data_IF_515153822308
#
_entry.id   IF_515153822308
#
_cell.length_a   1.000
_cell.length_b   1.000
_cell.length_c   1.000
_cell.angle_alpha   90.00
_cell.angle_beta   90.00
_cell.angle_gamma   90.00
#
_symmetry.space_group_name_H-M   'P 1'
#
loop_
_entity.id
_entity.type
_entity.pdbx_description
1 polymer ?
#
# COMPACT_ATOMS: atom_id res chain seq x y z
N UNK A 1 -1.59 -21.02 -81.51
CA UNK A 1 -1.26 -21.90 -80.54
C UNK A 1 0.10 -22.42 -80.30
N UNK A 2 0.08 -23.18 -78.92
CA UNK A 2 1.06 -23.54 -78.18
C UNK A 2 2.40 -23.13 -77.99
N UNK A 3 2.62 -21.93 -76.91
CA UNK A 3 3.74 -21.76 -76.41
C UNK A 3 4.72 -22.50 -75.71
N UNK A 4 5.77 -22.58 -75.13
CA UNK A 4 5.85 -22.60 -74.08
C UNK A 4 7.71 -21.92 -73.34
N UNK A 5 7.50 -21.89 -72.48
CA UNK A 5 7.88 -21.26 -71.35
C UNK A 5 9.67 -20.96 -71.40
N UNK A 6 10.37 -20.23 -70.87
CA UNK A 6 11.24 -20.06 -70.76
C UNK A 6 12.06 -20.99 -68.93
N UNK A 7 12.54 -22.04 -68.89
CA UNK A 7 13.33 -22.05 -67.53
C UNK A 7 14.43 -21.00 -66.83
N UNK A 8 13.51 -20.81 -66.03
CA UNK A 8 14.49 -20.31 -64.97
C UNK A 8 15.36 -20.87 -64.15
N UNK A 9 16.25 -20.67 -63.19
CA UNK A 9 17.21 -21.60 -62.41
C UNK A 9 16.65 -21.73 -61.08
N UNK A 10 16.56 -22.21 -60.34
CA UNK A 10 15.77 -22.44 -59.27
C UNK A 10 16.94 -22.13 -58.76
N UNK A 11 17.22 -20.78 -57.40
CA UNK A 11 17.81 -20.15 -56.41
C UNK A 11 17.46 -21.29 -55.11
N UNK A 12 18.31 -21.84 -54.88
CA UNK A 12 17.93 -22.67 -53.46
C UNK A 12 18.07 -21.44 -51.94
N UNK A 13 17.04 -21.25 -51.69
CA UNK A 13 16.26 -20.47 -50.63
C UNK A 13 16.95 -21.49 -49.70
N UNK A 14 18.20 -21.24 -48.63
CA UNK A 14 18.58 -21.86 -47.68
C UNK A 14 17.74 -21.04 -45.94
N UNK A 15 16.46 -22.32 -45.99
CA UNK A 15 15.74 -21.89 -44.76
C UNK A 15 16.14 -21.70 -43.66
N UNK A 16 16.92 -20.97 -43.48
CA UNK A 16 17.97 -20.68 -42.33
C UNK A 16 16.34 -19.51 -41.02
N UNK A 17 16.29 -21.20 -39.88
CA UNK A 17 15.40 -21.38 -39.07
C UNK A 17 16.47 -20.14 -37.88
N UNK A 18 15.99 -18.92 -38.46
CA UNK A 18 16.66 -17.86 -37.38
C UNK A 18 16.05 -17.93 -35.74
N UNK A 19 15.65 -18.59 -35.04
CA UNK A 19 15.28 -18.78 -33.71
C UNK A 19 15.31 -17.65 -33.23
N UNK A 20 14.13 -17.20 -33.23
CA UNK A 20 12.94 -15.94 -32.99
C UNK A 20 12.44 -16.58 -31.68
N UNK A 21 13.42 -16.34 -30.45
CA UNK A 21 12.86 -16.99 -29.20
C UNK A 21 14.22 -16.63 -28.07
N UNK A 22 13.95 -15.45 -27.48
CA UNK A 22 15.05 -14.58 -27.05
C UNK A 22 15.32 -13.30 -26.74
N UNK A 23 14.77 -12.69 -27.33
CA UNK A 23 14.67 -11.21 -27.61
C UNK A 23 13.41 -10.76 -26.96
N UNK A 24 12.04 -11.44 -26.43
CA UNK A 24 11.09 -10.89 -25.66
C UNK A 24 11.26 -10.28 -23.81
N UNK A 25 12.28 -11.39 -23.12
CA UNK A 25 12.04 -11.20 -21.89
C UNK A 25 12.74 -10.00 -21.48
N UNK A 26 13.68 -9.47 -21.86
CA UNK A 26 14.59 -8.43 -21.13
C UNK A 26 13.74 -7.12 -20.98
N UNK A 27 12.74 -6.79 -21.77
CA UNK A 27 11.86 -5.67 -22.01
C UNK A 27 11.06 -6.23 -20.61
N UNK A 28 10.62 -7.24 -20.21
CA UNK A 28 9.39 -7.49 -19.67
C UNK A 28 9.85 -7.88 -17.96
N UNK A 29 10.75 -7.68 -17.28
CA UNK A 29 11.30 -7.83 -16.04
C UNK A 29 12.04 -6.67 -15.76
N UNK A 30 11.50 -6.63 -14.41
CA UNK A 30 12.92 -5.56 -13.44
C UNK A 30 13.87 -6.42 -12.77
N UNK A 31 15.13 -6.13 -12.66
CA UNK A 31 16.10 -6.14 -11.99
C UNK A 31 16.77 -4.96 -11.05
N UNK A 32 16.29 -4.90 -10.04
CA UNK A 32 17.12 -3.99 -8.94
C UNK A 32 17.32 -4.87 -7.50
N UNK A 33 18.08 -3.65 -7.01
CA UNK A 33 18.33 -3.77 -5.94
C UNK A 33 18.96 -2.54 -5.13
N UNK A 34 18.89 -2.93 -3.67
CA UNK A 34 18.93 -1.79 -2.43
C UNK A 34 20.62 -2.29 -1.51
N UNK A 35 20.99 -1.52 -0.77
CA UNK A 35 21.65 -1.65 0.72
C UNK A 35 20.67 -1.56 1.42
N UNK A 36 20.76 -2.66 2.34
CA UNK A 36 20.41 -2.77 3.87
C UNK A 36 21.27 -2.75 4.70
N UNK A 37 21.35 -2.17 5.92
CA UNK A 37 22.23 -2.77 6.75
C UNK A 37 21.56 -3.88 7.65
N UNK A 38 21.79 -5.22 7.89
CA UNK A 38 21.43 -5.98 8.46
C UNK A 38 21.68 -5.93 10.25
N UNK A 39 20.41 -6.15 10.81
CA UNK A 39 20.23 -5.45 12.02
C UNK A 39 21.19 -6.54 13.29
N UNK A 40 21.14 -7.44 12.41
CA UNK A 40 22.09 -8.33 13.72
C UNK A 40 23.34 -8.29 13.25
N UNK A 41 24.35 -8.32 12.56
CA UNK A 41 25.25 -7.99 11.52
C UNK A 41 26.57 -7.06 11.74
N UNK A 42 25.36 -5.57 12.25
CA UNK A 42 25.85 -4.23 11.84
C UNK A 42 26.82 -4.30 10.14
N UNK A 43 26.52 -5.23 9.26
CA UNK A 43 27.25 -5.22 7.92
C UNK A 43 26.25 -4.94 7.06
N UNK A 44 26.72 -4.17 5.78
CA UNK A 44 25.58 -4.00 4.94
C UNK A 44 25.51 -5.44 3.96
N UNK A 45 24.11 -5.47 3.01
CA UNK A 45 24.20 -6.34 2.47
C UNK A 45 23.30 -5.82 1.02
N UNK A 46 23.23 -6.93 0.20
CA UNK A 46 22.68 -6.47 -1.28
C UNK A 46 21.33 -6.95 -1.03
N UNK A 47 20.56 -6.59 -1.25
CA UNK A 47 19.07 -7.30 -1.63
C UNK A 47 18.90 -6.95 -3.31
N UNK A 48 18.51 -8.14 -4.09
CA UNK A 48 18.83 -8.07 -5.48
C UNK A 48 17.40 -8.57 -5.51
N UNK A 49 16.41 -8.09 -6.46
CA UNK A 49 15.13 -8.22 -6.31
C UNK A 49 14.81 -8.17 -8.36
N UNK A 50 13.90 -8.96 -8.70
CA UNK A 50 13.56 -9.09 -10.08
C UNK A 50 12.15 -9.58 -9.93
N UNK A 51 11.25 -9.46 -11.32
CA UNK A 51 9.84 -9.97 -11.67
C UNK A 51 9.37 -9.50 -12.61
N UNK A 52 7.86 -9.79 -13.22
CA UNK A 52 7.50 -9.14 -14.17
C UNK A 52 6.94 -7.79 -14.01
N UNK A 53 7.22 -6.70 -15.58
CA UNK A 53 6.92 -5.68 -15.36
C UNK A 53 6.00 -5.70 -16.05
N UNK A 54 5.81 -6.12 -17.21
CA UNK A 54 4.83 -6.22 -18.00
C UNK A 54 4.57 -8.26 -18.15
N UNK A 55 3.70 -8.34 -18.35
CA UNK A 55 3.07 -10.07 -18.13
C UNK A 55 4.04 -11.17 -17.57
N UNK A 56 3.56 -12.13 -17.72
CA UNK A 56 4.51 -13.37 -16.86
C UNK A 56 5.71 -13.35 -17.36
N UNK A 57 6.61 -13.61 -16.45
CA UNK A 57 7.97 -14.27 -16.81
C UNK A 57 7.90 -15.61 -17.81
N UNK A 58 8.78 -15.55 -18.87
CA UNK A 58 8.54 -16.96 -19.79
C UNK A 58 8.46 -18.18 -19.12
N UNK A 59 7.70 -18.87 -19.32
CA UNK A 59 7.51 -20.68 -17.96
C UNK A 59 8.32 -21.20 -18.65
N UNK A 60 9.43 -20.98 -19.64
CA UNK A 60 10.51 -21.93 -20.40
C UNK A 60 11.78 -21.33 -19.54
N UNK A 61 12.16 -20.25 -19.29
CA UNK A 61 13.34 -19.51 -17.48
C UNK A 61 12.31 -20.14 -16.19
N UNK A 62 12.76 -21.58 -16.16
CA UNK A 62 13.46 -22.51 -15.08
C UNK A 62 13.94 -22.03 -13.71
N UNK A 63 14.85 -20.82 -13.58
CA UNK A 63 15.75 -20.77 -13.07
C UNK A 63 16.21 -19.29 -13.64
N UNK A 64 17.63 -18.61 -12.30
CA UNK A 64 18.56 -17.39 -12.48
C UNK A 64 19.45 -17.93 -12.28
N UNK A 65 20.96 -17.32 -12.97
CA UNK A 65 22.13 -17.04 -12.06
C UNK A 65 22.07 -15.30 -12.54
N UNK A 66 22.86 -15.01 -11.21
CA UNK A 66 23.00 -14.28 -10.37
C UNK A 66 24.47 -13.57 -10.26
N UNK A 67 24.79 -12.40 -11.15
CA UNK A 67 26.63 -12.42 -10.81
C UNK A 67 26.60 -10.93 -10.36
N UNK A 68 28.30 -10.96 -10.04
CA UNK A 68 28.61 -9.78 -9.70
C UNK A 68 30.42 -9.22 -10.16
N UNK A 69 30.42 -8.02 -10.62
CA UNK A 69 31.84 -7.82 -10.87
C UNK A 69 31.90 -6.20 -9.77
N UNK A 70 32.86 -5.57 -10.03
CA UNK A 70 33.62 -4.48 -9.62
C UNK A 70 34.71 -4.26 -10.64
N UNK A 71 33.66 -2.67 -11.15
CA UNK A 71 34.39 -2.51 -12.58
C UNK A 71 36.15 -2.30 -12.09
N UNK A 72 36.94 -2.64 -13.26
CA UNK A 72 36.92 -3.36 -14.52
C UNK A 72 36.52 -5.47 -14.25
N UNK A 73 36.50 -5.78 -13.53
CA UNK A 73 36.88 -6.79 -13.32
C UNK A 73 35.80 -7.62 -14.01
N UNK A 74 35.55 -8.81 -14.53
CA UNK A 74 34.81 -9.89 -15.14
C UNK A 74 33.26 -10.44 -13.97
N UNK A 75 32.47 -10.56 -14.62
CA UNK A 75 31.43 -10.80 -13.67
C UNK A 75 31.70 -12.12 -13.27
N UNK A 76 31.48 -12.61 -12.23
CA UNK A 76 31.72 -13.42 -10.90
C UNK A 76 30.25 -13.87 -10.72
N UNK A 77 30.17 -15.58 -11.09
CA UNK A 77 28.70 -16.18 -10.72
C UNK A 77 28.69 -16.10 -8.89
N UNK A 78 27.54 -15.63 -8.28
CA UNK A 78 27.24 -15.11 -6.78
C UNK A 78 26.34 -16.80 -6.48
N UNK A 79 25.52 -16.82 -7.26
CA UNK A 79 24.23 -17.88 -6.83
C UNK A 79 23.30 -18.44 -8.28
N UNK A 80 22.88 -19.59 -8.32
CA UNK A 80 21.90 -19.91 -9.21
C UNK A 80 20.56 -19.88 -8.12
N UNK A 81 19.05 -19.53 -8.91
CA UNK A 81 17.96 -19.98 -8.49
C UNK A 81 17.18 -20.55 -8.62
N UNK A 82 16.15 -21.01 -8.23
CA UNK A 82 14.93 -22.10 -9.04
C UNK A 82 13.98 -21.04 -8.87
N UNK A 83 13.42 -21.22 -10.00
CA UNK A 83 11.78 -20.54 -9.83
C UNK A 83 10.31 -21.04 -9.51
N UNK A 84 10.99 -22.39 -9.01
CA UNK A 84 9.88 -23.28 -7.93
C UNK A 84 9.82 -22.44 -7.03
N UNK A 85 8.63 -22.73 -6.29
CA UNK A 85 8.34 -22.41 -4.80
C UNK A 85 9.31 -23.08 -4.23
N UNK A 86 10.58 -22.85 -3.01
CA UNK A 86 10.80 -23.45 -2.26
C UNK A 86 10.21 -23.91 -1.40
N UNK A 87 10.74 -25.43 -0.89
CA UNK A 87 9.96 -25.59 -0.07
C UNK A 87 9.87 -25.11 1.27
N UNK A 88 9.25 -25.63 2.38
CA UNK A 88 8.61 -25.37 3.74
C UNK A 88 10.25 -25.25 4.56
N UNK A 89 10.95 -25.91 4.94
CA UNK A 89 12.57 -26.26 5.22
C UNK A 89 13.10 -25.06 4.60
N UNK A 90 13.37 -25.05 2.97
CA UNK A 90 14.35 -23.84 2.65
C UNK A 90 13.64 -22.33 2.78
N UNK A 91 12.09 -22.19 3.11
CA UNK A 91 11.61 -20.94 3.24
C UNK A 91 11.75 -20.51 4.93
N UNK A 92 11.46 -21.86 5.68
CA UNK A 92 12.18 -21.88 7.11
C UNK A 92 13.42 -21.09 7.44
N UNK A 93 14.34 -22.38 6.45
CA UNK A 93 16.06 -21.22 6.11
C UNK A 93 16.23 -19.94 6.29
N UNK A 94 15.47 -19.34 5.08
CA UNK A 94 15.58 -18.11 5.20
C UNK A 94 14.94 -17.12 6.22
N UNK A 95 14.13 -17.02 6.99
CA UNK A 95 13.56 -16.44 7.92
C UNK A 95 14.87 -16.62 9.27
N UNK A 96 15.12 -17.88 9.33
CA UNK A 96 16.38 -17.90 10.49
C UNK A 96 17.99 -17.06 10.07
N UNK A 97 17.78 -16.95 8.94
CA UNK A 97 18.99 -16.26 8.61
C UNK A 97 19.41 -14.94 9.92
N UNK A 98 20.67 -14.48 10.05
CA UNK A 98 21.16 -13.31 10.73
C UNK A 98 20.13 -12.25 10.54
N UNK A 99 19.47 -11.21 10.80
CA UNK A 99 19.20 -9.85 10.11
C UNK A 99 17.81 -10.58 9.64
N UNK A 100 16.71 -11.73 9.26
CA UNK A 100 15.65 -11.28 9.46
C UNK A 100 14.40 -11.92 10.18
N UNK A 101 14.84 -11.21 11.90
CA UNK A 101 14.03 -11.63 12.43
C UNK A 101 12.92 -10.19 12.32
N UNK A 102 13.07 -9.44 11.94
CA UNK A 102 12.04 -8.22 11.70
C UNK A 102 10.63 -8.86 10.46
N UNK A 103 11.70 -8.93 9.58
CA UNK A 103 10.68 -9.60 8.37
C UNK A 103 9.86 -10.94 8.45
N UNK A 104 10.36 -11.80 9.81
CA UNK A 104 9.47 -13.19 10.36
C UNK A 104 8.67 -12.77 11.49
N UNK A 105 8.88 -10.93 11.55
CA UNK A 105 7.62 -11.35 12.67
C UNK A 105 6.54 -10.59 11.99
N UNK A 106 6.88 -9.62 11.03
CA UNK A 106 6.12 -9.03 9.86
C UNK A 106 4.97 -9.95 9.25
N UNK A 107 6.05 -11.32 9.03
CA UNK A 107 5.63 -12.33 7.93
C UNK A 107 4.74 -12.58 9.07
N UNK A 108 4.92 -13.33 10.39
CA UNK A 108 4.17 -14.20 11.38
C UNK A 108 2.36 -12.92 11.53
N UNK A 109 2.74 -11.91 11.98
CA UNK A 109 1.57 -10.61 11.93
C UNK A 109 0.73 -10.95 10.96
N UNK A 110 1.34 -10.88 9.98
CA UNK A 110 -0.21 -10.80 8.42
C UNK A 110 -0.48 -12.40 8.12
N UNK A 111 0.29 -13.58 8.56
CA UNK A 111 0.10 -14.72 8.67
C UNK A 111 -1.37 -15.16 9.68
N UNK A 112 -0.92 -14.66 10.72
CA UNK A 112 -1.88 -14.56 11.98
C UNK A 112 -3.16 -13.86 11.65
N UNK A 113 -2.83 -12.29 10.98
CA UNK A 113 -4.62 -11.37 10.80
C UNK A 113 -5.16 -12.19 9.97
N UNK A 114 -4.21 -12.95 8.63
CA UNK A 114 -5.19 -13.95 7.38
C UNK A 114 -5.81 -14.62 8.04
N UNK A 115 -4.92 -15.74 9.07
CA UNK A 115 -5.40 -17.09 9.01
C UNK A 115 -6.48 -16.63 10.21
N UNK A 116 -7.08 -15.50 10.95
CA UNK A 116 -8.03 -15.33 12.04
C UNK A 116 -7.23 -16.17 12.85
N UNK A 117 -6.13 -15.66 13.61
CA UNK A 117 -5.22 -16.22 14.40
C UNK A 117 -5.17 -17.68 14.82
N UNK A 118 -5.04 -18.36 13.46
CA UNK A 118 -4.75 -19.88 13.35
C UNK A 118 -3.03 -20.23 13.23
N UNK A 119 -2.00 -19.45 12.52
CA UNK A 119 -0.92 -19.09 11.68
C UNK A 119 -0.25 -18.23 12.87
N UNK A 120 0.48 -18.88 13.46
CA UNK A 120 1.60 -18.39 14.70
C UNK A 120 3.03 -19.07 14.65
N UNK A 121 3.74 -18.04 14.51
CA UNK A 121 5.30 -18.57 14.89
C UNK A 121 5.70 -19.21 13.82
N UNK A 122 6.65 -20.38 13.89
CA UNK A 122 6.77 -21.27 12.78
C UNK A 122 5.71 -21.79 11.40
N UNK A 123 4.42 -22.05 12.07
CA UNK A 123 3.11 -22.69 11.19
C UNK A 123 3.19 -21.44 10.42
N UNK A 124 3.15 -20.28 10.83
CA UNK A 124 2.82 -19.10 9.71
C UNK A 124 3.53 -19.49 8.58
N UNK A 125 4.98 -20.03 8.57
CA UNK A 125 5.89 -20.33 6.88
C UNK A 125 4.91 -21.10 6.13
N UNK A 126 4.20 -22.34 6.84
CA UNK A 126 3.27 -23.66 6.38
C UNK A 126 2.43 -22.71 5.86
N UNK A 127 1.52 -21.94 6.38
CA UNK A 127 0.34 -21.26 6.03
C UNK A 127 0.95 -20.34 4.71
N UNK A 128 1.87 -19.82 4.69
CA UNK A 128 2.28 -18.86 3.23
C UNK A 128 2.71 -19.60 2.30
N UNK A 129 3.24 -21.07 2.42
CA UNK A 129 3.92 -21.80 1.68
C UNK A 129 2.40 -22.07 1.30
N UNK A 130 1.64 -22.81 2.01
CA UNK A 130 0.21 -23.64 1.34
C UNK A 130 -0.44 -21.98 0.68
N UNK A 131 -0.85 -20.86 1.04
CA UNK A 131 -1.07 -20.18 -0.07
C UNK A 131 -0.03 -19.49 -1.28
N UNK A 132 1.18 -19.47 -1.27
CA UNK A 132 2.02 -19.27 -2.25
C UNK A 132 1.77 -20.40 -3.50
N UNK A 133 1.76 -21.98 -2.80
CA UNK A 133 1.44 -22.80 -3.61
C UNK A 133 -0.02 -23.50 -4.23
N UNK A 134 -0.72 -22.17 -4.23
CA UNK A 134 -2.11 -22.38 -4.57
C UNK A 134 -1.86 -21.91 -6.40
N UNK A 135 -2.43 -22.93 -7.29
CA UNK A 135 -2.00 -22.91 -8.84
C UNK A 135 -3.35 -22.29 -9.63
N UNK A 136 -3.54 -21.78 -10.74
CA UNK A 136 -4.35 -21.46 -11.63
C UNK A 136 -5.51 -23.08 -11.63
N UNK A 137 -7.03 -22.77 -11.02
CA UNK A 137 -8.14 -23.75 -11.12
C UNK A 137 -7.81 -24.07 -9.32
N UNK A 138 -7.49 -23.47 -8.63
CA UNK A 138 -8.05 -23.59 -7.07
C UNK A 138 -8.86 -22.38 -7.05
N UNK A 139 -10.02 -22.70 -5.67
CA UNK A 139 -11.02 -21.46 -5.98
C UNK A 139 -10.69 -20.31 -4.88
N UNK A 140 -9.43 -20.88 -4.21
CA UNK A 140 -8.51 -19.74 -3.43
C UNK A 140 -7.36 -19.02 -3.69
N UNK A 141 -7.00 -19.25 -5.16
CA UNK A 141 -5.95 -18.72 -5.99
C UNK A 141 -6.22 -17.43 -6.49
N UNK A 142 -5.14 -16.80 -5.90
CA UNK A 142 -4.97 -15.06 -6.01
C UNK A 142 -3.65 -14.65 -6.60
N UNK A 143 -3.33 -15.07 -7.57
CA UNK A 143 -2.13 -14.01 -8.49
C UNK A 143 -1.55 -12.80 -7.98
N UNK A 144 -2.87 -11.81 -7.46
CA UNK A 144 -2.97 -10.47 -7.68
C UNK A 144 -2.06 -10.64 -6.08
N UNK A 145 -2.65 -11.26 -4.59
CA UNK A 145 -2.20 -11.20 -3.15
C UNK A 145 -0.76 -11.92 -3.62
N UNK A 146 -0.77 -12.82 -4.66
CA UNK A 146 0.52 -13.67 -4.14
C UNK A 146 2.29 -12.65 -4.71
N UNK A 147 1.63 -11.70 -5.60
CA UNK A 147 2.40 -10.97 -5.59
C UNK A 147 2.69 -9.60 -4.89
N UNK A 148 1.37 -9.57 -4.49
CA UNK A 148 1.78 -8.55 -3.07
C UNK A 148 2.43 -8.84 -1.74
N UNK A 149 1.91 -10.51 -2.08
CA UNK A 149 3.28 -10.68 -0.65
C UNK A 149 4.95 -10.59 -0.64
N UNK A 150 5.23 -11.02 -2.27
CA UNK A 150 6.44 -11.02 -2.57
C UNK A 150 7.35 -9.55 -2.71
N UNK A 151 6.50 -8.65 -2.78
CA UNK A 151 6.47 -7.07 -2.47
C UNK A 151 6.52 -6.86 -1.12
N UNK A 152 5.59 -7.36 -0.09
CA UNK A 152 6.00 -7.09 1.15
C UNK A 152 6.77 -7.37 2.00
N UNK A 153 7.33 -8.56 1.60
CA UNK A 153 8.11 -9.22 1.88
C UNK A 153 9.16 -9.84 1.19
N UNK A 154 10.53 -9.59 1.52
CA UNK A 154 11.72 -10.02 0.75
C UNK A 154 11.60 -11.48 1.01
N UNK A 155 11.47 -12.01 1.97
CA UNK A 155 11.76 -13.24 2.02
C UNK A 155 10.76 -14.35 1.20
N UNK A 156 9.62 -13.61 1.13
CA UNK A 156 8.17 -14.10 -0.02
C UNK A 156 8.76 -14.39 -1.38
N UNK A 157 9.71 -13.31 -1.91
CA UNK A 157 10.47 -13.13 -2.94
C UNK A 157 11.48 -14.21 -3.28
N UNK A 158 12.11 -14.59 -2.24
CA UNK A 158 13.40 -15.46 -2.10
C UNK A 158 12.71 -16.46 -2.48
N UNK A 159 11.15 -16.86 -1.65
CA UNK A 159 10.42 -17.76 -1.60
C UNK A 159 9.97 -18.63 -3.12
N UNK A 160 9.84 -17.46 -3.90
CA UNK A 160 9.57 -18.08 -5.06
C UNK A 160 10.23 -17.91 -6.25
N UNK A 161 11.63 -17.54 -6.07
CA UNK A 161 12.51 -17.60 -6.89
C UNK A 161 12.81 -15.87 -7.48
N UNK A 162 12.15 -14.73 -6.83
CA UNK A 162 12.28 -13.70 -7.37
C UNK A 162 13.40 -12.24 -6.26
N UNK A 163 14.30 -13.14 -5.47
CA UNK A 163 14.85 -12.36 -4.71
C UNK A 163 16.12 -12.93 -4.34
N UNK A 164 17.51 -12.46 -4.00
CA UNK A 164 18.61 -13.26 -3.60
C UNK A 164 19.66 -12.03 -2.98
N UNK A 165 19.90 -12.23 -1.46
CA UNK A 165 20.41 -11.37 -0.92
C UNK A 165 22.13 -12.08 -0.50
N UNK A 166 22.71 -10.86 -1.38
CA UNK A 166 24.29 -10.84 -1.33
C UNK A 166 24.72 -10.41 -0.32
N UNK A 167 25.54 -11.31 0.51
CA UNK A 167 26.34 -10.75 1.99
C UNK A 167 27.64 -10.91 2.41
N UNK A 168 27.90 -11.61 1.14
CA UNK A 168 29.28 -12.21 0.80
C UNK A 168 29.96 -10.47 0.05
N UNK A 169 30.15 -9.82 0.86
CA UNK A 169 30.97 -8.46 0.00
C UNK A 169 31.86 -8.06 0.73
N UNK A 170 33.06 -8.17 -0.57
CA UNK A 170 34.03 -7.91 -0.22
C UNK A 170 34.52 -6.34 0.04
N UNK A 171 33.93 -5.72 0.00
CA UNK A 171 34.15 -4.61 1.08
C UNK A 171 33.17 -3.13 0.25
N UNK A 172 33.30 -2.06 0.87
CA UNK A 172 32.60 -0.77 0.04
C UNK A 172 33.07 -0.86 -1.15
N UNK A 173 32.08 0.14 -2.00
CA UNK A 173 32.14 0.44 -3.10
C UNK A 173 31.09 -0.03 -4.47
N UNK A 174 31.32 0.29 -5.30
CA UNK A 174 30.17 0.22 -6.36
C UNK A 174 29.76 -0.90 -7.54
N UNK A 175 29.32 -1.77 -7.41
CA UNK A 175 29.47 -2.91 -7.68
C UNK A 175 28.24 -3.46 -8.97
N UNK A 176 28.53 -3.64 -10.14
CA UNK A 176 27.30 -3.89 -10.89
C UNK A 176 26.75 -5.80 -10.78
N UNK A 177 25.82 -5.63 -10.98
CA UNK A 177 24.80 -7.20 -10.81
C UNK A 177 24.05 -6.82 -12.16
N UNK A 178 24.47 -8.42 -12.55
CA UNK A 178 23.80 -9.18 -14.10
C UNK A 178 23.07 -10.13 -13.42
N UNK A 179 21.49 -10.12 -14.16
CA UNK A 179 21.05 -11.59 -13.95
C UNK A 179 20.50 -12.41 -15.36
N UNK A 180 20.62 -13.61 -15.83
CA UNK A 180 20.40 -13.92 -16.79
C UNK A 180 19.53 -15.24 -16.72
N UNK A 181 18.27 -16.05 -17.27
CA UNK A 181 17.74 -16.52 -16.93
C UNK A 181 18.68 -18.07 -17.77
N UNK A 182 18.05 -18.95 -17.20
CA UNK A 182 17.95 -20.68 -17.10
C UNK A 182 16.91 -21.26 -18.28
N UNK A 183 17.41 -21.51 -19.40
CA UNK A 183 16.02 -22.49 -19.79
C UNK A 183 16.75 -24.07 -20.06
N UNK A 184 16.27 -25.17 -19.06
CA UNK A 184 17.11 -26.28 -18.80
C UNK A 184 18.28 -25.71 -18.29
N UNK A 185 19.46 -26.33 -18.97
CA UNK A 185 20.96 -26.05 -18.47
C UNK A 185 21.06 -25.03 -19.68
N UNK A 186 20.98 -24.67 -20.47
CA UNK A 186 20.97 -23.29 -21.09
C UNK A 186 20.92 -21.93 -20.30
N UNK A 187 21.60 -21.28 -20.42
CA UNK A 187 21.45 -20.24 -20.13
C UNK A 187 21.29 -18.39 -21.25
N UNK A 188 20.29 -18.07 -20.93
CA UNK A 188 19.79 -17.14 -21.79
C UNK A 188 21.03 -15.40 -22.07
N UNK A 189 20.76 -15.02 -22.85
CA UNK A 189 21.39 -13.61 -22.59
C UNK A 189 20.65 -12.61 -21.44
N UNK A 190 21.69 -11.84 -20.79
CA UNK A 190 21.43 -11.42 -19.66
C UNK A 190 19.92 -10.63 -19.49
N UNK A 191 19.59 -10.31 -18.66
CA UNK A 191 17.48 -10.23 -18.97
C UNK A 191 18.11 -8.98 -18.22
N UNK A 192 18.71 -8.07 -17.18
CA UNK A 192 18.79 -7.30 -16.33
C UNK A 192 19.84 -6.62 -15.59
N UNK A 193 20.47 -5.79 -15.36
CA UNK A 193 21.50 -5.03 -14.91
C UNK A 193 21.37 -4.05 -13.66
N UNK A 194 21.79 -3.71 -12.75
CA UNK A 194 21.91 -2.48 -12.13
C UNK A 194 23.60 -2.11 -11.41
N UNK A 195 23.27 -1.07 -11.05
CA UNK A 195 24.68 -0.63 -10.23
C UNK A 195 24.12 -0.24 -8.88
N UNK A 196 25.25 -0.77 -7.60
CA UNK A 196 24.58 -0.55 -6.20
C UNK A 196 26.19 -0.03 -5.00
N UNK A 197 25.85 0.90 -4.96
CA UNK A 197 26.96 1.69 -3.93
C UNK A 197 26.64 1.01 -2.39
N UNK A 198 27.90 -0.18 -2.57
CA UNK A 198 27.78 -1.12 -0.93
C UNK A 198 28.28 -0.36 0.20
N UNK A 199 28.77 1.15 -0.21
CA UNK A 199 29.36 1.83 0.99
C UNK A 199 28.49 2.70 2.15
N UNK A 200 27.38 2.52 0.99
CA UNK A 200 26.07 3.28 1.76
C UNK A 200 24.44 2.78 1.58
N UNK A 201 24.25 2.56 2.63
CA UNK A 201 22.65 1.99 2.72
C UNK A 201 21.34 2.99 1.75
N UNK A 202 20.98 2.43 1.13
CA UNK A 202 19.82 2.82 0.33
C UNK A 202 18.87 3.29 1.23
N UNK A 203 18.58 4.92 1.33
CA UNK A 203 17.47 5.40 2.03
C UNK A 203 16.80 5.89 0.64
N UNK A 204 15.34 4.87 0.40
CA UNK A 204 14.29 5.86 -0.40
C UNK A 204 13.95 7.25 -0.36
N UNK A 205 13.87 8.26 -1.13
CA UNK A 205 13.63 9.42 -0.86
C UNK A 205 11.74 9.79 -0.25
N UNK A 206 11.34 10.78 0.15
CA UNK A 206 10.33 11.09 0.75
C UNK A 206 9.06 11.19 0.12
N UNK A 207 8.22 10.64 0.06
CA UNK A 207 7.15 10.55 -0.84
C UNK A 207 6.78 11.98 -1.21
N UNK A 208 6.66 12.49 -2.13
CA UNK A 208 6.74 13.87 -2.88
C UNK A 208 5.06 14.13 -3.04
N UNK A 209 5.05 15.98 -2.88
CA UNK A 209 3.46 16.57 -2.67
C UNK A 209 2.49 15.35 -1.99
N UNK A 210 3.19 14.98 -0.52
CA UNK A 210 2.25 14.98 0.31
C UNK A 210 1.13 16.07 0.87
N UNK A 211 -0.27 15.48 0.32
CA UNK A 211 -1.26 16.91 0.94
C UNK A 211 -2.26 16.32 1.16
N UNK A 212 -3.73 17.16 1.66
CA UNK A 212 -5.20 17.06 1.58
C UNK A 212 -5.56 17.19 0.70
N UNK A 213 -6.85 16.37 -0.06
CA UNK A 213 -7.61 16.79 -1.03
C UNK A 213 -8.89 16.90 -0.15
N UNK A 214 -9.96 17.03 -0.92
CA UNK A 214 -11.11 17.42 -1.08
C UNK A 214 -11.89 16.50 -1.97
N UNK A 215 -12.52 15.53 -1.49
CA UNK A 215 -13.56 14.56 -2.40
C UNK A 215 -14.38 15.13 -3.14
N UNK A 216 -15.01 15.76 -1.90
CA UNK A 216 -16.73 16.10 -2.47
C UNK A 216 -16.45 17.18 -4.08
N UNK A 217 -17.50 17.42 -5.07
CA UNK A 217 -17.18 18.32 -5.88
C UNK A 217 -18.31 19.30 -5.28
N UNK A 218 -18.27 20.87 -5.68
CA UNK A 218 -18.79 21.95 -5.41
C UNK A 218 -20.38 21.38 -5.07
N UNK A 219 -21.06 20.77 -5.65
CA UNK A 219 -22.52 20.80 -6.05
C UNK A 219 -22.90 19.40 -4.90
N UNK A 220 -21.70 18.76 -4.40
CA UNK A 220 -22.26 17.66 -3.55
C UNK A 220 -21.93 17.70 -1.79
N UNK A 221 -20.97 18.70 -1.41
CA UNK A 221 -20.70 19.05 -0.30
C UNK A 221 -21.73 18.89 0.67
N UNK A 222 -22.96 18.80 0.68
CA UNK A 222 -23.96 18.33 1.07
C UNK A 222 -24.51 16.72 1.29
N UNK A 223 -23.53 15.91 0.59
CA UNK A 223 -23.14 14.20 0.41
C UNK A 223 -22.30 14.20 1.75
N UNK A 224 -21.97 14.42 2.45
CA UNK A 224 -20.98 14.33 3.51
C UNK A 224 -20.10 13.47 3.09
N UNK A 225 -19.62 13.59 1.97
CA UNK A 225 -18.52 12.68 1.78
C UNK A 225 -16.87 12.69 2.71
N UNK A 226 -16.65 14.40 2.91
CA UNK A 226 -15.64 14.58 3.35
C UNK A 226 -15.59 15.00 4.77
N UNK A 227 -16.89 14.45 5.26
CA UNK A 227 -17.05 14.83 6.71
C UNK A 227 -16.77 14.12 8.00
N UNK A 228 -15.88 14.35 8.75
CA UNK A 228 -14.85 13.96 9.59
C UNK A 228 -14.33 12.82 8.56
N UNK A 229 -13.30 13.42 7.98
CA UNK A 229 -12.56 12.18 6.93
C UNK A 229 -11.53 13.23 6.27
N UNK A 230 -10.51 12.61 6.49
CA UNK A 230 -9.19 13.20 5.94
C UNK A 230 -8.73 12.60 4.20
N UNK A 231 -8.69 13.05 3.58
CA UNK A 231 -8.48 11.74 2.13
C UNK A 231 -7.20 12.89 1.93
N UNK A 232 -5.87 11.49 1.71
CA UNK A 232 -4.97 12.35 1.53
C UNK A 232 -3.93 12.09 0.28
N UNK A 233 -3.21 12.58 -0.41
CA UNK A 233 -2.44 12.23 -1.77
C UNK A 233 -1.52 12.43 -1.82
N UNK A 234 -0.55 12.12 -2.73
CA UNK A 234 0.68 12.40 -2.82
C UNK A 234 0.93 11.93 -4.68
N UNK A 235 2.08 12.36 -4.67
CA UNK A 235 2.88 11.81 -6.43
C UNK A 235 3.67 10.49 -6.31
N UNK A 236 2.83 9.11 -7.00
CA UNK A 236 3.89 8.24 -7.29
C UNK A 236 4.34 8.24 -8.88
N UNK A 237 5.78 8.01 -8.31
CA UNK A 237 6.86 7.44 -9.76
C UNK A 237 6.25 7.35 -11.05
N UNK A 238 6.11 7.94 -12.11
CA UNK A 238 5.47 7.16 -12.96
C UNK A 238 6.41 7.45 -14.67
N UNK A 239 7.24 8.53 -14.31
CA UNK A 239 8.30 8.50 -15.29
C UNK A 239 9.45 7.47 -15.42
N UNK A 240 9.71 7.04 -16.78
CA UNK A 240 10.46 5.63 -16.86
C UNK A 240 11.79 5.58 -15.92
N UNK A 241 12.05 6.96 -15.45
CA UNK A 241 13.70 7.19 -15.04
C UNK A 241 13.20 6.79 -13.78
N UNK A 242 11.95 7.49 -13.00
CA UNK A 242 11.96 6.68 -11.56
C UNK A 242 11.32 5.41 -11.37
N UNK A 243 10.93 4.28 -12.04
CA UNK A 243 9.86 3.48 -12.20
C UNK A 243 10.74 2.56 -11.02
N UNK A 244 12.32 2.72 -11.28
CA UNK A 244 12.68 1.88 -10.15
C UNK A 244 12.58 2.16 -8.49
N UNK A 245 12.32 3.45 -8.37
CA UNK A 245 11.88 3.96 -7.21
C UNK A 245 10.38 3.21 -6.67
N UNK A 246 9.52 3.19 -7.58
CA UNK A 246 8.08 2.67 -7.78
C UNK A 246 8.80 1.38 -7.31
N UNK A 247 9.35 0.27 -7.89
CA UNK A 247 9.46 -0.62 -7.51
C UNK A 247 10.33 -1.35 -6.57
N UNK A 248 10.90 -0.49 -5.92
CA UNK A 248 11.51 -0.77 -4.54
C UNK A 248 10.75 -0.22 -3.35
N UNK A 249 9.60 0.88 -3.64
CA UNK A 249 8.63 0.86 -2.78
C UNK A 249 7.30 -0.22 -2.86
N UNK A 250 7.02 -0.76 -1.73
CA UNK A 250 6.21 -2.04 -2.03
C UNK A 250 4.27 -1.34 -1.28
N UNK A 251 4.53 -0.19 -0.55
CA UNK A 251 3.62 0.87 0.19
C UNK A 251 3.50 1.42 1.19
N UNK A 252 2.73 2.34 1.76
CA UNK A 252 2.87 3.37 2.57
C UNK A 252 2.19 3.30 3.83
N UNK A 253 3.28 4.27 4.79
CA UNK A 253 2.11 4.67 6.13
C UNK A 253 2.07 5.81 6.51
N UNK A 254 1.16 5.88 6.95
CA UNK A 254 0.42 7.54 7.28
C UNK A 254 0.74 7.25 9.04
N UNK A 255 1.36 8.50 9.62
CA UNK A 255 1.35 9.04 10.75
C UNK A 255 0.62 9.60 11.12
N UNK A 256 -0.27 9.99 11.89
CA UNK A 256 -1.06 11.04 12.52
C UNK A 256 -0.24 11.39 13.87
N UNK A 257 -0.46 13.05 14.44
CA UNK A 257 -0.44 13.63 16.04
C UNK A 257 -1.39 14.65 15.86
N UNK A 258 -2.10 14.45 17.56
CA UNK A 258 -2.67 16.14 17.67
C UNK A 258 -1.66 17.02 17.16
N UNK A 259 -0.47 17.67 17.69
CA UNK A 259 0.17 18.36 17.93
C UNK A 259 1.45 18.55 17.11
N UNK A 260 2.10 19.59 16.71
CA UNK A 260 3.22 19.49 15.70
C UNK A 260 4.45 19.35 16.00
N UNK A 261 5.11 18.09 15.71
CA UNK A 261 6.08 17.59 15.84
C UNK A 261 7.68 17.48 15.43
N UNK A 262 7.44 18.42 14.71
CA UNK A 262 8.57 19.21 13.30
C UNK A 262 8.46 17.84 12.70
N UNK A 263 9.59 18.36 11.94
CA UNK A 263 10.71 17.52 11.53
C UNK A 263 10.97 16.02 11.52
N UNK A 264 10.52 14.60 11.52
CA UNK A 264 10.71 13.58 12.16
C UNK A 264 11.45 12.94 11.05
N UNK A 265 12.63 11.90 11.68
CA UNK A 265 12.54 11.20 10.97
C UNK A 265 12.20 9.46 11.78
N UNK A 266 11.24 9.02 10.59
CA UNK A 266 10.18 7.98 10.92
C UNK A 266 10.74 6.80 10.96
N UNK A 267 11.80 6.76 9.93
CA UNK A 267 12.64 5.19 9.83
C UNK A 267 13.64 4.90 10.87
N UNK A 268 14.19 5.74 11.38
CA UNK A 268 15.16 5.77 12.63
C UNK A 268 14.65 5.54 14.07
N UNK A 269 12.84 6.40 14.30
CA UNK A 269 12.24 6.26 15.36
C UNK A 269 11.67 4.74 15.31
N UNK A 270 10.96 4.14 14.25
CA UNK A 270 10.20 3.05 13.97
C UNK A 270 11.17 1.60 14.26
N UNK A 271 12.84 2.21 13.96
CA UNK A 271 13.53 1.07 13.91
C UNK A 271 14.25 0.71 15.55
N UNK A 272 13.88 2.04 15.91
CA UNK A 272 14.37 2.16 17.36
C UNK A 272 13.11 1.91 18.77
N UNK A 273 12.25 1.47 18.07
CA UNK A 273 11.12 1.47 18.74
C UNK A 273 10.64 2.69 20.05
N UNK A 274 10.73 3.86 19.53
CA UNK A 274 11.18 5.28 19.80
C UNK A 274 10.20 6.27 19.86
N UNK A 275 8.67 5.60 19.06
CA UNK A 275 8.08 6.35 18.70
C UNK A 275 7.41 7.53 19.41
N UNK A 276 7.14 8.50 19.27
CA UNK A 276 6.53 9.23 20.18
C UNK A 276 4.98 8.92 20.46
N UNK A 277 4.39 8.75 21.85
CA UNK A 277 3.15 8.36 22.49
C UNK A 277 2.19 9.03 21.47
N UNK A 278 2.27 10.39 21.24
CA UNK A 278 1.37 11.24 20.66
C UNK A 278 1.17 11.46 18.97
N UNK A 279 2.54 10.48 18.86
CA UNK A 279 2.00 9.62 16.81
C UNK A 279 1.50 8.55 16.82
N UNK A 280 0.70 8.44 16.33
CA UNK A 280 -0.13 6.95 15.94
C UNK A 280 0.00 7.35 14.56
N UNK A 281 0.05 5.75 14.44
CA UNK A 281 0.19 4.82 12.74
C UNK A 281 -1.52 5.01 11.95
N UNK A 282 -2.28 5.54 11.09
CA UNK A 282 -3.38 5.46 10.48
C UNK A 282 -3.06 4.01 9.45
N UNK A 283 -4.55 3.44 10.27
CA UNK A 283 -4.76 2.20 9.86
C UNK A 283 -3.44 1.27 10.12
N UNK A 284 -4.02 -0.26 10.29
CA UNK A 284 -2.94 -0.97 10.71
C UNK A 284 -2.21 -1.63 9.20
N UNK A 285 -2.76 -1.74 8.24
CA UNK A 285 -2.13 -2.33 7.01
C UNK A 285 -1.11 -0.85 5.96
N UNK A 286 -0.03 -1.25 5.44
CA UNK A 286 0.21 -0.58 4.63
C UNK A 286 -0.67 -0.53 3.32
N UNK A 287 -1.19 1.01 3.37
CA UNK A 287 -1.16 1.63 1.77
C UNK A 287 -0.76 1.55 0.37
N UNK A 288 -1.13 0.54 -0.23
CA UNK A 288 -1.01 -0.08 -1.65
C UNK A 288 -1.78 0.84 -2.74
N UNK A 289 -0.54 1.37 -3.29
CA UNK A 289 -1.24 1.81 -4.74
C UNK A 289 -0.84 1.79 -5.67
N UNK A 290 -1.88 1.63 -6.67
CA UNK A 290 -1.71 1.34 -8.32
C UNK A 290 -0.80 2.47 -9.28
N UNK A 291 -0.87 3.72 -8.43
CA UNK A 291 -0.73 4.74 -9.56
C UNK A 291 -1.21 6.15 -9.38
N UNK A 292 -0.85 6.85 -10.06
CA UNK A 292 -1.61 8.53 -9.64
C UNK A 292 -2.91 8.62 -9.43
N UNK A 293 -3.90 8.74 -8.59
CA UNK A 293 -4.89 9.03 -8.77
C UNK A 293 -5.46 10.44 -9.42
N UNK A 294 -6.59 10.88 -9.97
CA UNK A 294 -6.98 12.13 -10.52
C UNK A 294 -6.93 13.45 -10.18
N UNK A 295 -6.18 14.08 -10.62
CA UNK A 295 -6.65 15.65 -9.39
C UNK A 295 -8.03 15.86 -8.69
N UNK A 296 -8.98 15.57 -9.46
CA UNK A 296 -10.31 16.20 -8.73
C UNK A 296 -11.62 14.82 -8.90
N UNK A 297 -12.14 14.57 -7.86
CA UNK A 297 -13.42 14.05 -7.18
C UNK A 297 -13.40 12.64 -6.86
N UNK A 298 -14.41 11.95 -7.00
CA UNK A 298 -14.44 10.92 -5.96
C UNK A 298 -13.42 10.31 -5.88
N UNK A 299 -12.30 10.02 -6.25
CA UNK A 299 -11.22 8.86 -6.90
C UNK A 299 -9.88 10.12 -6.63
N UNK A 300 -9.56 11.03 -6.09
CA UNK A 300 -8.50 11.86 -6.23
C UNK A 300 -8.13 11.76 -5.25
N UNK A 301 -7.91 10.62 -4.16
CA UNK A 301 -7.40 10.26 -3.22
C UNK A 301 -6.75 9.02 -3.14
N UNK A 302 -5.76 8.48 -2.24
CA UNK A 302 -4.81 7.25 -1.73
C UNK A 302 -5.31 6.56 -0.84
N UNK A 303 -5.23 7.55 0.31
CA UNK A 303 -5.76 7.36 1.63
C UNK A 303 -6.28 8.20 2.61
N UNK A 304 -7.20 7.44 3.15
CA UNK A 304 -8.30 8.22 4.13
C UNK A 304 -8.06 8.17 5.53
N UNK A 305 -8.25 9.06 6.14
CA UNK A 305 -8.52 8.95 7.97
C UNK A 305 -9.71 9.11 8.67
N UNK A 306 -10.32 8.11 8.68
CA UNK A 306 -11.74 8.15 9.44
C UNK A 306 -11.53 8.01 10.92
N UNK A 307 -10.60 8.34 11.78
CA UNK A 307 -10.17 7.56 13.16
C UNK A 307 -10.15 6.30 13.31
N UNK A 308 -10.75 5.62 14.30
CA UNK A 308 -10.53 4.36 14.90
C UNK A 308 -12.51 4.31 14.59
N UNK A 309 -13.40 3.69 13.33
CA UNK A 309 -14.27 3.46 13.31
C UNK A 309 -14.79 2.35 14.31
N UNK A 310 -14.35 1.29 14.48
CA UNK A 310 -14.65 -0.29 14.87
C UNK A 310 -14.52 0.76 16.32
N UNK A 311 -13.65 1.00 17.47
CA UNK A 311 -13.90 1.61 18.67
C UNK A 311 -14.82 2.47 19.04
N UNK A 312 -15.35 3.49 17.85
CA UNK A 312 -16.26 5.06 17.73
C UNK A 312 -15.62 6.23 18.16
N UNK A 313 -14.35 5.90 17.65
CA UNK A 313 -13.53 7.06 17.64
C UNK A 313 -12.81 8.00 16.42
N UNK A 314 -14.12 8.89 16.56
CA UNK A 314 -14.28 9.51 14.84
C UNK A 314 -13.47 10.87 15.10
N UNK A 315 -12.97 10.97 14.13
CA UNK A 315 -12.20 12.74 13.97
C UNK A 315 -12.82 13.74 13.67
N UNK A 316 -12.91 14.89 14.91
CA UNK A 316 -13.56 15.57 15.20
C UNK A 316 -13.46 17.08 14.34
N UNK A 317 -14.64 17.29 14.22
CA UNK A 317 -14.86 17.93 12.99
C UNK A 317 -14.21 19.68 13.23
N UNK A 318 -13.78 19.89 12.27
CA UNK A 318 -13.02 21.59 12.60
C UNK A 318 -11.94 21.00 13.10
N UNK A 319 -11.28 19.91 13.96
CA UNK A 319 -10.18 20.07 14.60
C UNK A 319 -9.19 19.87 13.22
N UNK A 320 -7.91 19.97 13.74
CA UNK A 320 -6.39 20.22 12.64
C UNK A 320 -5.80 19.19 13.36
N UNK A 321 -4.99 18.18 12.74
CA UNK A 321 -3.78 17.03 12.70
C UNK A 321 -2.68 17.22 12.19
N UNK A 322 -1.82 16.61 12.37
CA UNK A 322 -0.36 16.39 11.73
C UNK A 322 -0.33 15.69 11.23
N UNK A 323 -0.10 14.91 10.13
CA UNK A 323 0.27 14.01 9.13
C UNK A 323 1.98 14.12 8.68
N UNK A 324 2.11 12.71 8.90
CA UNK A 324 3.43 11.89 8.64
C UNK A 324 3.56 10.87 7.33
N UNK A 325 4.22 10.98 6.37
CA UNK A 325 3.99 10.04 5.12
C UNK A 325 5.17 9.44 4.83
N UNK A 326 5.57 8.24 5.28
CA UNK A 326 6.74 7.38 4.13
C UNK A 326 6.65 6.47 3.35
N UNK A 327 6.91 5.54 2.66
CA UNK A 327 7.20 4.51 2.16
C UNK A 327 7.91 3.73 2.50
N UNK A 328 7.24 2.15 2.64
CA UNK A 328 8.24 1.20 2.97
C UNK A 328 8.45 0.37 1.97
N UNK A 329 10.42 0.40 2.04
CA UNK A 329 11.23 -0.13 1.25
C UNK A 329 11.03 -1.90 0.87
N UNK A 330 11.34 -2.53 -0.24
CA UNK A 330 11.55 -3.84 0.00
C UNK A 330 11.78 -4.40 1.06
N UNK A 331 12.76 -4.32 1.78
CA UNK A 331 13.64 -4.79 2.83
C UNK A 331 12.61 -4.56 4.13
N UNK A 332 11.34 -3.92 3.92
CA UNK A 332 10.13 -3.40 5.63
C UNK A 332 11.22 -2.40 6.26
N UNK A 333 12.05 -1.28 5.81
CA UNK A 333 12.48 0.01 5.95
C UNK A 333 11.64 1.23 5.66
N UNK A 334 11.89 2.41 6.64
CA UNK A 334 11.05 3.39 5.55
C UNK A 334 12.16 4.16 4.56
N UNK A 335 11.46 4.62 3.62
CA UNK A 335 12.27 6.05 3.34
C UNK A 335 12.28 7.51 4.39
N UNK A 336 12.87 8.34 3.56
CA UNK A 336 12.72 9.86 3.88
C UNK A 336 11.19 9.88 4.42
N UNK A 337 10.94 10.91 5.28
CA UNK A 337 9.49 11.11 5.97
C UNK A 337 9.36 12.50 5.35
N UNK A 338 8.43 12.56 4.77
CA UNK A 338 6.94 13.78 4.28
C UNK A 338 6.55 14.44 5.36
N UNK A 339 6.18 15.39 5.79
CA UNK A 339 5.39 16.24 6.30
C UNK A 339 6.67 17.08 7.58
N UNK A 340 6.01 17.73 8.19
CA UNK A 340 4.29 17.69 8.99
C UNK A 340 3.50 18.18 7.71
N UNK A 341 2.61 17.52 7.25
CA UNK A 341 1.49 18.08 6.84
C UNK A 341 0.36 18.26 7.81
N UNK A 342 -0.28 19.70 8.01
CA UNK A 342 -1.42 20.21 8.50
C UNK A 342 -2.26 20.01 7.61
N UNK A 343 -3.44 19.02 8.16
CA UNK A 343 -4.54 18.72 7.82
C UNK A 343 -5.82 18.94 8.38
N UNK A 344 -6.66 19.89 8.39
CA UNK A 344 -8.18 19.82 8.60
C UNK A 344 -9.41 19.00 8.67
N UNK A 345 -10.40 18.74 9.53
CA UNK A 345 -11.06 17.97 9.61
C UNK A 345 -12.25 18.27 9.08
N UNK A 346 -12.79 17.83 7.56
CA UNK A 346 -14.03 18.91 7.12
C UNK A 346 -15.19 19.16 8.05
N UNK A 347 -15.72 20.00 7.97
CA UNK A 347 -17.02 20.17 8.93
C UNK A 347 -18.10 20.42 7.26
N UNK A 348 -18.88 19.10 6.75
CA UNK A 348 -19.28 19.75 5.38
C UNK A 348 -20.80 19.55 5.61
N UNK A 349 -21.09 18.34 6.51
CA UNK A 349 -22.44 18.20 7.10
C UNK A 349 -23.55 19.74 7.41
N UNK A 350 -24.14 19.45 6.34
CA UNK A 350 -25.33 20.70 6.45
C UNK A 350 -25.57 21.00 8.02
N UNK A 351 -26.01 21.71 8.66
CA UNK A 351 -26.91 21.80 10.02
C UNK A 351 -27.88 20.94 9.67
N UNK A 352 -28.49 20.48 10.68
CA UNK A 352 -29.99 19.20 11.38
C UNK A 352 -30.69 20.19 10.39
N UNK A 353 -31.82 19.58 9.75
CA UNK A 353 -32.99 20.21 9.28
C UNK A 353 -34.14 20.65 10.87
N UNK A 354 -34.27 21.52 10.81
CA UNK A 354 -35.31 22.03 11.93
C UNK A 354 -36.49 21.29 11.43
N UNK A 355 -37.07 20.69 12.67
CA UNK A 355 -38.37 19.87 13.17
C UNK A 355 -39.42 21.23 13.55
N UNK A 356 -40.88 20.51 13.54
CA UNK A 356 -41.61 21.20 14.09
C UNK A 356 -41.76 22.36 13.48
N UNK A 357 -41.35 22.37 11.80
CA UNK A 357 -41.80 23.48 10.93
C UNK A 357 -43.48 23.64 10.86
N UNK A 358 -43.56 24.68 11.16
CA UNK A 358 -44.91 25.41 11.02
C UNK A 358 -45.56 26.13 10.44
N UNK A 359 -46.42 27.35 10.07
CA UNK A 359 -47.23 27.96 9.71
C UNK A 359 -48.25 28.66 10.67
N UNK A 360 -47.90 29.69 11.51
CA UNK A 360 -48.56 30.49 12.39
C UNK A 360 -49.13 31.85 11.55
N UNK A 361 -50.38 32.18 11.78
CA UNK A 361 -51.09 33.09 11.42
C UNK A 361 -51.23 34.42 12.55
N UNK A 362 -50.35 35.49 12.24
CA UNK A 362 -49.78 36.40 13.30
C UNK A 362 -50.80 37.83 12.65
N UNK A 363 -51.03 38.71 13.82
CA UNK A 363 -51.65 39.53 13.40
C UNK A 363 -50.86 40.84 13.88
N UNK A 364 -50.47 41.73 12.94
CA UNK A 364 -49.86 42.60 13.09
C UNK A 364 -50.07 43.83 14.11
N UNK A 365 -49.57 43.94 15.18
CA UNK A 365 -50.06 44.85 16.28
C UNK A 365 -50.18 46.38 16.00
N UNK A 366 -49.65 46.57 14.55
CA UNK A 366 -49.89 48.25 13.72
C UNK A 366 -50.63 47.85 12.90
N UNK A 367 -51.17 46.68 12.19
CA UNK A 367 -52.04 46.50 11.10
C UNK A 367 -53.10 45.96 10.87
N UNK A 368 -53.61 45.75 11.64
CA UNK A 368 -55.51 44.80 12.34
C UNK A 368 -56.07 44.42 11.12
N UNK A 369 -55.71 44.77 9.51
CA UNK A 369 -56.82 44.13 8.54
C UNK A 369 -55.40 43.01 7.63
N UNK A 370 -54.58 42.96 8.41
CA UNK A 370 -53.49 42.03 7.20
C UNK A 370 -52.72 41.37 8.36
N UNK A 371 -53.17 40.11 8.13
CA UNK A 371 -52.62 38.76 8.09
C UNK A 371 -51.40 38.47 7.86
N UNK A 372 -50.43 38.68 8.66
CA UNK A 372 -48.89 37.62 8.32
C UNK A 372 -48.80 36.17 8.55
N UNK A 373 -48.02 35.17 7.42
CA UNK A 373 -48.33 34.39 7.81
C UNK A 373 -46.60 34.03 8.01
N UNK A 374 -46.05 33.63 9.43
CA UNK A 374 -44.66 33.55 9.91
C UNK A 374 -44.16 32.02 10.00
N UNK A 375 -43.31 31.11 9.71
CA UNK A 375 -43.12 30.86 9.79
C UNK A 375 -41.98 30.59 10.70
N UNK A 376 -42.43 29.27 12.08
CA UNK A 376 -41.67 29.26 12.84
C UNK A 376 -41.61 27.42 12.95
N UNK A 377 -40.31 27.50 13.55
CA UNK A 377 -39.65 25.56 13.96
C UNK A 377 -38.80 25.78 15.15
N UNK A 378 -39.28 24.41 15.76
CA UNK A 378 -38.38 24.70 17.27
C UNK A 378 -37.07 24.77 16.72
N UNK A 379 -36.57 25.55 18.39
CA UNK A 379 -34.53 25.29 17.84
C UNK A 379 -34.24 24.35 18.33
N UNK A 380 -33.05 23.69 17.68
CA UNK A 380 -32.06 22.61 17.17
C UNK A 380 -31.60 22.31 18.15
N UNK A 381 -31.99 21.31 19.05
CA UNK A 381 -31.24 21.11 20.62
C UNK A 381 -31.86 19.45 20.56
N UNK A 382 -31.34 18.95 21.48
CA UNK A 382 -31.38 17.89 21.69
C UNK A 382 -32.72 17.83 22.91
N UNK A 383 -33.16 18.58 23.33
CA UNK A 383 -34.87 18.42 24.16
C UNK A 383 -35.42 18.42 23.30
N UNK A 384 -35.71 19.61 22.41
CA UNK A 384 -36.65 19.88 21.67
C UNK A 384 -36.55 18.62 20.48
N UNK A 385 -35.57 17.70 19.95
CA UNK A 385 -35.64 16.38 19.29
C UNK A 385 -36.32 15.36 20.21
N UNK A 386 -35.99 15.49 21.35
CA UNK A 386 -37.02 14.03 22.29
C UNK A 386 -37.96 15.01 22.50
N UNK A 387 -38.59 15.80 22.68
CA UNK A 387 -39.75 16.16 22.47
C UNK A 387 -40.61 15.57 21.41
N UNK A 388 -40.47 15.95 20.13
CA UNK A 388 -41.39 15.66 18.73
C UNK A 388 -40.69 14.57 18.30
N UNK A 389 -40.04 13.13 18.82
CA UNK A 389 -39.55 11.89 18.54
C UNK A 389 -39.05 11.63 19.37
N UNK A 390 -39.00 11.78 20.37
CA UNK A 390 -38.64 10.70 21.68
C UNK A 390 -39.73 9.55 21.97
N UNK A 391 -40.86 9.52 21.91
CA UNK A 391 -42.26 8.99 22.09
C UNK A 391 -41.83 7.37 22.01
N UNK A 392 -41.03 7.37 20.66
CA UNK A 392 -41.00 5.59 20.50
C UNK A 392 -39.47 5.19 20.71
N UNK A 393 -38.43 5.91 21.30
CA UNK A 393 -37.65 5.67 21.50
C UNK A 393 -36.56 5.85 23.41
N UNK A 394 -35.95 4.68 23.28
CA UNK A 394 -35.89 4.89 24.93
C UNK A 394 -34.10 5.46 24.79
N UNK A 395 -33.68 6.37 25.50
CA UNK A 395 -32.30 6.88 25.87
C UNK A 395 -31.38 6.22 26.35
N UNK A 396 -30.21 6.01 25.51
CA UNK A 396 -29.09 4.94 26.22
C UNK A 396 -28.52 5.69 26.41
N UNK A 397 -27.92 5.46 27.45
CA UNK A 397 -26.67 6.60 28.18
C UNK A 397 -25.58 6.55 27.21
N UNK A 398 -25.07 7.60 26.84
CA UNK A 398 -24.55 7.87 26.09
C UNK A 398 -22.79 7.66 26.55
N UNK A 399 -22.53 6.48 25.01
CA UNK A 399 -21.14 5.93 25.32
C UNK A 399 -20.08 6.99 25.74
N UNK A 400 -18.88 6.53 26.68
CA UNK A 400 -17.68 7.28 26.73
C UNK A 400 -17.03 8.59 26.14
N UNK A 401 -17.31 7.63 24.99
CA UNK A 401 -16.80 9.06 23.68
C UNK A 401 -17.98 9.68 23.09
N UNK A 402 -19.20 9.23 23.11
CA UNK A 402 -19.82 10.47 22.89
C UNK A 402 -19.78 11.76 22.89
N UNK A 403 -19.91 13.06 22.45
CA UNK A 403 -19.93 13.79 22.11
C UNK A 403 -21.35 14.50 22.95
N UNK A 404 -20.84 15.27 24.06
CA UNK A 404 -22.28 15.88 25.09
C UNK A 404 -23.88 16.37 23.89
N UNK A 405 -22.92 16.73 22.94
CA UNK A 405 -24.44 17.32 22.14
C UNK A 405 -25.05 16.52 21.05
N UNK A 406 -24.20 15.06 21.46
CA UNK A 406 -25.54 14.25 20.38
C UNK A 406 -26.49 13.53 20.77
N UNK A 407 -27.06 12.70 20.65
CA UNK A 407 -28.29 11.95 21.25
C UNK A 407 -28.30 10.67 20.59
N UNK A 408 -28.60 9.54 21.65
CA UNK A 408 -28.13 8.37 21.26
C UNK A 408 -29.40 7.65 21.95
N UNK A 409 -29.92 6.97 21.01
CA UNK A 409 -31.48 6.30 21.01
C UNK A 409 -31.27 4.91 20.73
N UNK A 410 -32.10 3.94 21.29
CA UNK A 410 -32.75 3.04 20.70
C UNK A 410 -33.99 2.96 20.52
N UNK A 411 -34.73 1.87 19.69
CA UNK A 411 -36.27 1.73 19.49
C UNK A 411 -36.72 1.26 21.24
N UNK A 412 -37.71 1.76 21.66
CA UNK A 412 -38.48 1.39 22.81
C UNK A 412 -38.66 -0.27 23.05
N UNK A 413 -37.68 -0.84 24.11
CA UNK A 413 -37.49 -1.87 24.31
C UNK A 413 -36.52 -2.42 24.10
N UNK A 414 -35.65 -2.05 22.68
CA UNK A 414 -34.29 -2.44 22.30
C UNK A 414 -33.23 -2.46 23.91
N UNK A 415 -31.99 -2.99 24.49
CA UNK A 415 -31.25 -3.06 25.52
C UNK A 415 -30.05 -2.18 24.59
N UNK A 416 -30.22 -1.91 23.67
CA UNK A 416 -28.54 -1.70 22.64
C UNK A 416 -28.55 -1.20 21.69
N UNK A 417 -27.69 -0.26 21.46
CA UNK A 417 -27.52 0.54 19.84
C UNK A 417 -27.47 -0.69 19.20
N UNK A 418 -28.38 -0.97 17.99
CA UNK A 418 -27.90 -1.91 16.79
C UNK A 418 -26.67 -1.31 16.15
N UNK A 419 -25.92 -1.69 15.59
CA UNK A 419 -24.61 -1.88 14.84
C UNK A 419 -25.72 -1.59 13.32
N UNK A 420 -25.62 -0.32 12.87
CA UNK A 420 -25.86 -0.40 11.55
C UNK A 420 -24.65 -0.55 10.35
#
# INVERSE_FOLDING_TARGET
MTGDWMKTPVFGLLLLLVGVGSHAAGDRMYFTGLVEENSTTMQNQVLLAWGPMERAIPLEITGFRIYRRQAPADFALLAETSRALADIPAMTGFYMEPGEQKRFAEMVEWAYNDSNGEATGVMAIDYLHGKLSLMPGDTMYNPLEQLLLARFNFDVARSIGQGYIDRNLPGPGVFEYMITGLEGTAETLPLGKTSIDIGVETILPAPPNFEQVFVADCSAISRGVDDRRIHHRWDIPDDPAALPLRILTYGYDIYRSDMDLGVLDLRNLVENNALPAELSRVGNEPIVVAGNPPEEGRNSFMAIDEGDPFNHQFLQRGKTYFYYLVGKDLSGKYSETSGPLLAMVPDTMGPPQPWGVRSEEVWDATMTEVKRVQIVWDEINATNYWREFGSDYDLVTPPSYANPTELYFVPKGADQLRRN
#
